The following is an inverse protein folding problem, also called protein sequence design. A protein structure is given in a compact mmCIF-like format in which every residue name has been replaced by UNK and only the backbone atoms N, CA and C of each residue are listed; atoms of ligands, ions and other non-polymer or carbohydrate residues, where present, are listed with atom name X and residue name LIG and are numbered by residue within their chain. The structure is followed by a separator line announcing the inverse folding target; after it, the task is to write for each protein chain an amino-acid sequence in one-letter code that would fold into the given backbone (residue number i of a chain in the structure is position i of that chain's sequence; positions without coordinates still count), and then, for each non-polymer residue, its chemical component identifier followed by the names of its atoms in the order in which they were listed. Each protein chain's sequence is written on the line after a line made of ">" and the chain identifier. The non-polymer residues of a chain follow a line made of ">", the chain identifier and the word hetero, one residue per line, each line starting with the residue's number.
data_IF_751794774190
#
_entry.id   IF_751794774190
#
_cell.length_a   1.000
_cell.length_b   1.000
_cell.length_c   1.000
_cell.angle_alpha   90.00
_cell.angle_beta   90.00
_cell.angle_gamma   90.00
#
_symmetry.space_group_name_H-M   'P 1'
#
loop_
_entity.id
_entity.type
_entity.pdbx_description
1 polymer ?
#
# COMPACT_ATOMS: atom_id res chain seq x y z
N UNK A 1 -25.66 -24.20 1.42
CA UNK A 1 -27.09 -23.38 0.78
C UNK A 1 -27.22 -22.54 0.08
N UNK A 2 -26.91 -21.66 -0.03
CA UNK A 2 -27.03 -20.65 -1.28
C UNK A 2 -27.62 -19.61 -0.55
N UNK A 3 -28.15 -19.35 0.92
CA UNK A 3 -28.43 -18.41 2.45
C UNK A 3 -27.26 -17.52 2.00
N UNK A 4 -27.31 -16.18 2.43
CA UNK A 4 -27.07 -14.99 2.61
C UNK A 4 -25.81 -15.36 3.74
N UNK A 5 -24.81 -15.32 3.21
CA UNK A 5 -23.46 -15.42 3.75
C UNK A 5 -22.24 -14.42 4.00
N UNK A 6 -21.67 -14.01 5.15
CA UNK A 6 -20.24 -12.90 4.78
C UNK A 6 -19.18 -13.60 5.43
N UNK A 7 -18.19 -13.28 4.44
CA UNK A 7 -16.91 -13.35 4.23
C UNK A 7 -16.32 -12.23 5.14
N UNK A 8 -15.76 -12.14 6.46
CA UNK A 8 -14.97 -11.33 7.04
C UNK A 8 -13.36 -11.47 7.02
N UNK A 9 -12.93 -10.29 6.94
CA UNK A 9 -11.38 -10.84 6.70
C UNK A 9 -10.82 -9.57 7.12
N UNK A 10 -9.94 -9.47 8.32
CA UNK A 10 -8.76 -8.49 8.68
C UNK A 10 -7.58 -8.79 8.19
N UNK A 11 -6.44 -7.71 7.90
CA UNK A 11 -5.04 -7.59 7.58
C UNK A 11 -4.13 -6.96 7.93
N UNK A 12 -3.24 -6.99 8.28
CA UNK A 12 -2.17 -5.54 8.69
C UNK A 12 -1.07 -5.44 8.01
N UNK A 13 -0.39 -4.49 7.75
CA UNK A 13 0.96 -4.52 7.04
C UNK A 13 1.87 -5.22 7.92
N UNK A 14 1.92 -5.90 8.41
CA UNK A 14 2.96 -6.51 9.10
C UNK A 14 2.77 -8.19 8.52
N UNK A 15 1.27 -8.83 8.23
CA UNK A 15 1.49 -10.02 7.79
C UNK A 15 1.77 -9.58 6.53
N UNK A 16 1.89 -8.38 5.38
CA UNK A 16 2.16 -8.59 4.17
C UNK A 16 3.41 -8.72 4.57
N UNK A 17 4.68 -7.58 5.30
CA UNK A 17 6.37 -8.16 6.00
C UNK A 17 6.50 -9.39 5.85
N UNK A 18 5.64 -10.37 6.57
CA UNK A 18 5.72 -11.45 7.00
C UNK A 18 5.47 -12.51 5.96
N UNK A 19 4.73 -12.13 4.83
CA UNK A 19 4.57 -12.57 3.41
C UNK A 19 5.90 -13.07 2.79
N UNK A 20 5.97 -11.72 2.37
CA UNK A 20 7.35 -11.34 1.96
C UNK A 20 8.50 -11.80 1.96
N UNK A 21 8.47 -12.06 3.80
CA UNK A 21 9.87 -12.99 3.96
C UNK A 21 9.81 -14.32 3.69
N UNK A 22 8.47 -14.91 4.42
CA UNK A 22 8.27 -15.93 3.69
C UNK A 22 8.67 -16.79 2.35
N UNK A 23 8.05 -15.90 1.56
CA UNK A 23 8.34 -16.43 -0.31
C UNK A 23 10.03 -15.70 -0.16
N UNK A 24 10.69 -14.71 0.15
CA UNK A 24 11.75 -14.78 -0.02
C UNK A 24 12.59 -16.43 0.39
N UNK A 25 12.48 -16.26 1.53
CA UNK A 25 13.15 -17.34 2.51
C UNK A 25 12.53 -18.95 2.08
N UNK A 26 11.90 -19.15 1.03
CA UNK A 26 11.16 -20.57 0.93
C UNK A 26 12.50 -20.71 -0.17
N UNK A 27 12.27 -22.32 -0.26
CA UNK A 27 12.93 -23.26 -1.56
C UNK A 27 12.60 -22.98 -2.83
N UNK A 28 11.46 -21.97 -3.08
CA UNK A 28 11.24 -22.63 -4.66
C UNK A 28 12.34 -21.45 -5.49
N UNK A 29 12.01 -21.55 -6.82
CA UNK A 29 13.55 -20.71 -7.40
C UNK A 29 12.60 -19.71 -7.68
N UNK A 30 13.80 -18.85 -8.65
CA UNK A 30 13.02 -17.63 -8.88
C UNK A 30 11.98 -17.25 -9.67
N UNK A 31 11.70 -18.11 -10.52
CA UNK A 31 10.48 -17.89 -11.06
C UNK A 31 9.12 -18.09 -10.33
N UNK A 32 9.26 -19.00 -9.40
CA UNK A 32 8.69 -19.79 -7.88
C UNK A 32 8.36 -18.13 -7.35
N UNK A 33 8.96 -17.78 -7.06
CA UNK A 33 8.91 -16.06 -6.10
C UNK A 33 8.60 -15.22 -6.58
N UNK A 34 9.12 -14.85 -7.30
CA UNK A 34 8.06 -13.78 -8.72
C UNK A 34 6.17 -14.55 -9.01
N UNK A 35 6.52 -15.38 -9.15
CA UNK A 35 4.85 -15.74 -9.16
C UNK A 35 4.12 -15.63 -7.61
N UNK A 36 4.92 -16.18 -7.02
CA UNK A 36 4.24 -16.05 -5.35
C UNK A 36 3.81 -14.70 -5.08
N UNK A 37 5.21 -13.34 -5.45
CA UNK A 37 5.08 -12.14 -5.01
C UNK A 37 3.67 -11.57 -5.66
N UNK A 38 3.38 -11.66 -7.26
CA UNK A 38 2.48 -11.34 -7.81
C UNK A 38 1.32 -11.96 -6.74
N UNK A 39 0.80 -12.96 -6.56
CA UNK A 39 0.01 -13.58 -6.27
C UNK A 39 0.00 -12.34 -4.07
N UNK A 40 -0.18 -12.16 -4.24
CA UNK A 40 0.78 -11.03 -2.81
C UNK A 40 -0.12 -10.15 -3.33
N UNK A 41 0.55 -9.32 -3.98
CA UNK A 41 0.10 -7.84 -4.38
C UNK A 41 -1.11 -8.00 -5.03
N UNK A 42 -1.07 -9.10 -5.92
CA UNK A 42 -2.42 -9.35 -6.27
C UNK A 42 -3.95 -9.19 -5.21
N UNK A 43 -3.68 -9.89 -4.10
CA UNK A 43 -4.09 -9.92 -2.87
C UNK A 43 -4.46 -8.39 -1.95
N UNK A 44 -2.90 -7.82 -2.24
CA UNK A 44 -2.80 -6.53 -1.22
C UNK A 44 -4.05 -5.62 -2.06
N UNK A 45 -4.28 -4.96 -3.62
CA UNK A 45 -4.48 -4.88 -4.39
C UNK A 45 -6.32 -4.90 -4.17
N UNK A 46 -6.63 -6.13 -3.98
CA UNK A 46 -8.17 -6.92 -3.22
C UNK A 46 -8.21 -5.79 -2.26
N UNK A 47 -7.19 -6.01 -1.26
CA UNK A 47 -7.74 -5.12 -0.04
C UNK A 47 -7.61 -3.89 -0.09
N UNK A 48 -7.02 -3.58 -0.48
CA UNK A 48 -6.73 -1.89 -0.81
C UNK A 48 -7.93 -0.59 -1.96
N UNK A 49 -8.46 -2.20 -2.08
CA UNK A 49 -9.34 -1.60 -3.61
C UNK A 49 -10.06 -0.31 -2.87
N UNK A 50 -10.67 0.55 -3.60
CA UNK A 50 -12.03 1.71 -3.59
C UNK A 50 -12.86 1.47 -4.86
N UNK A 51 -12.84 0.33 -5.51
CA UNK A 51 -13.39 -0.30 -6.31
C UNK A 51 -14.39 -1.77 -5.51
N UNK A 52 -15.45 -1.95 -6.53
CA UNK A 52 -16.38 -3.38 -6.24
C UNK A 52 -14.83 -4.48 -5.98
N UNK A 53 -14.66 -4.89 -4.70
CA UNK A 53 -14.21 -6.34 -4.55
C UNK A 53 -15.10 -7.08 -4.86
N UNK A 54 -16.19 -7.55 -5.35
CA UNK A 54 -16.22 -8.79 -6.31
C UNK A 54 -16.05 -8.52 -7.61
N UNK A 55 -16.24 -7.34 -8.55
CA UNK A 55 -15.71 -7.06 -9.75
C UNK A 55 -14.11 -7.63 -9.62
N UNK A 56 -13.41 -7.31 -8.78
CA UNK A 56 -11.97 -7.15 -8.66
C UNK A 56 -11.48 -9.06 -8.89
N UNK A 57 -12.05 -9.63 -7.86
CA UNK A 57 -12.04 -10.86 -7.60
C UNK A 57 -12.70 -12.03 -9.02
N UNK A 58 -13.92 -11.09 -9.61
CA UNK A 58 -13.93 -12.24 -10.81
C UNK A 58 -13.30 -11.81 -12.24
N UNK A 59 -12.47 -10.44 -12.11
CA UNK A 59 -11.61 -10.59 -13.30
C UNK A 59 -9.75 -10.87 -12.94
N UNK A 60 -10.00 -10.88 -11.43
CA UNK A 60 -8.34 -11.83 -11.09
C UNK A 60 -8.17 -13.11 -11.64
N UNK A 61 -9.71 -13.79 -11.59
CA UNK A 61 -9.46 -15.20 -12.13
C UNK A 61 -10.45 -15.13 -13.92
N UNK A 62 -9.95 -14.02 -14.70
CA UNK A 62 -10.61 -13.91 -15.84
C UNK A 62 -11.74 -13.70 -16.20
N UNK A 63 -12.69 -13.47 -15.31
CA UNK A 63 -13.70 -13.45 -15.44
C UNK A 63 -14.52 -11.91 -15.43
N UNK A 64 -15.44 -11.87 -16.64
CA UNK A 64 -15.50 -10.31 -16.80
C UNK A 64 -16.98 -10.20 -15.84
N UNK A 65 -16.85 -8.76 -14.95
CA UNK A 65 -17.81 -8.36 -13.96
C UNK A 65 -18.91 -8.29 -14.72
N UNK A 66 -20.50 -8.70 -14.51
CA UNK A 66 -21.97 -8.31 -15.29
C UNK A 66 -22.18 -7.11 -14.78
N UNK A 67 -21.66 -6.45 -13.68
CA UNK A 67 -21.72 -4.81 -13.13
C UNK A 67 -20.60 -4.16 -12.45
N UNK A 68 -20.17 -3.19 -12.78
CA UNK A 68 -19.12 -2.33 -12.46
C UNK A 68 -19.39 -2.21 -10.47
N UNK A 69 -20.38 -2.69 -9.98
CA UNK A 69 -20.89 -2.73 -8.89
C UNK A 69 -21.87 -3.44 -8.36
N UNK A 70 -21.29 -4.69 -7.52
CA UNK A 70 -22.27 -5.70 -6.81
C UNK A 70 -23.77 -5.55 -5.82
N UNK A 71 -22.95 -4.51 -5.14
CA UNK A 71 -24.10 -4.18 -4.26
C UNK A 71 -24.26 -5.16 -2.95
N UNK A 72 -23.32 -5.49 -2.65
CA UNK A 72 -23.62 -6.73 -1.28
C UNK A 72 -21.73 -7.18 -1.23
N UNK A 73 -20.74 -5.98 -1.49
CA UNK A 73 -19.53 -5.68 -0.86
C UNK A 73 -19.54 -4.64 0.19
N UNK A 74 -18.59 -4.62 1.03
CA UNK A 74 -18.12 -3.44 1.96
C UNK A 74 -17.84 -2.11 1.47
N UNK A 75 -17.34 -1.89 0.05
CA UNK A 75 -16.66 -1.05 -0.35
C UNK A 75 -17.79 -0.45 -1.45
N UNK A 76 -18.76 -1.19 -2.01
CA UNK A 76 -20.14 -0.93 -2.49
C UNK A 76 -20.85 -0.17 -1.56
N UNK A 77 -21.28 -1.12 -0.05
CA UNK A 77 -22.07 -0.59 0.76
C UNK A 77 -21.74 0.75 1.52
N UNK A 78 -20.21 0.53 1.86
CA UNK A 78 -19.92 2.08 2.61
C UNK A 78 -18.43 2.10 1.47
N UNK A 79 -18.68 2.65 0.33
CA UNK A 79 -17.69 3.75 -0.39
C UNK A 79 -16.77 4.57 0.65
N UNK A 80 -15.17 3.62 0.60
CA UNK A 80 -14.23 4.54 0.58
C UNK A 80 -14.07 6.11 0.46
N UNK A 81 -13.94 7.48 1.38
CA UNK A 81 -13.58 8.68 0.98
C UNK A 81 -12.53 8.71 0.60
N UNK A 82 -12.47 9.22 -1.10
CA UNK A 82 -11.28 9.24 -2.01
C UNK A 82 -10.97 10.46 -2.18
N UNK A 83 -9.44 11.03 -2.83
CA UNK A 83 -8.68 12.34 -3.17
C UNK A 83 -8.04 11.99 -4.03
N UNK A 84 -7.52 13.11 -5.11
CA UNK A 84 -6.62 13.23 -5.96
C UNK A 84 -5.01 13.51 -4.88
N UNK A 85 -4.62 12.51 -4.43
CA UNK A 85 -3.26 12.47 -3.73
C UNK A 85 -2.20 13.04 -4.47
N UNK A 86 -2.35 13.33 -5.64
CA UNK A 86 -0.87 13.03 -6.79
C UNK A 86 -0.14 13.97 -6.29
N UNK A 87 -0.64 15.19 -5.80
CA UNK A 87 0.66 16.41 -5.25
C UNK A 87 1.43 15.93 -4.02
N UNK A 88 0.60 15.68 -2.87
CA UNK A 88 1.21 14.80 -1.77
C UNK A 88 1.75 13.48 -1.94
N UNK A 89 1.30 12.24 -2.72
CA UNK A 89 2.53 11.48 -3.36
C UNK A 89 3.52 12.13 -3.93
N UNK A 90 3.56 13.49 -4.81
CA UNK A 90 4.80 13.57 -5.45
C UNK A 90 5.71 14.37 -4.55
N UNK A 91 5.22 15.17 -3.13
CA UNK A 91 5.89 15.67 -2.19
C UNK A 91 6.70 14.27 -1.12
N UNK A 92 5.83 13.44 -0.66
CA UNK A 92 6.59 12.28 -0.22
C UNK A 92 7.51 11.61 -1.09
N UNK A 93 7.36 11.09 -2.28
CA UNK A 93 8.37 10.61 -3.00
C UNK A 93 9.88 11.72 -3.41
N UNK A 94 9.62 12.81 -3.22
CA UNK A 94 10.11 14.20 -3.42
C UNK A 94 11.44 13.79 -2.05
N UNK A 95 10.83 13.97 -1.20
CA UNK A 95 11.94 13.93 -0.10
C UNK A 95 12.58 12.98 0.26
N UNK A 96 12.07 11.47 -0.34
CA UNK A 96 12.74 10.46 -0.48
C UNK A 96 13.88 10.37 -1.58
N UNK A 97 13.57 11.11 -2.51
CA UNK A 97 14.89 11.22 -3.62
C UNK A 97 15.54 12.01 -3.18
N UNK A 98 15.23 13.30 -2.02
CA UNK A 98 16.26 14.32 -1.74
C UNK A 98 17.19 13.79 -0.53
N UNK A 99 16.88 12.88 0.77
CA UNK A 99 17.46 12.15 1.36
C UNK A 99 18.57 11.34 0.74
N UNK A 100 18.03 10.68 -0.25
CA UNK A 100 19.10 9.94 -0.58
C UNK A 100 20.12 10.44 -1.44
N UNK A 101 19.57 11.11 -2.67
CA UNK A 101 20.94 11.77 -3.48
C UNK A 101 21.60 13.36 -2.84
N UNK A 102 21.26 14.08 -1.84
CA UNK A 102 21.82 15.07 -1.39
C UNK A 102 22.25 14.61 0.20
N UNK A 103 21.67 13.71 0.51
CA UNK A 103 22.54 13.47 2.03
C UNK A 103 22.72 11.74 2.38
N UNK A 104 22.64 11.43 0.83
CA UNK A 104 22.56 9.37 1.04
C UNK A 104 22.31 8.99 2.02
N UNK A 105 21.18 9.16 2.40
CA UNK A 105 20.69 9.09 3.73
C UNK A 105 19.30 7.89 3.54
N UNK A 106 18.73 7.30 4.37
CA UNK A 106 17.69 6.21 4.10
C UNK A 106 16.96 6.23 5.23
N UNK A 107 15.30 6.75 5.74
CA UNK A 107 14.67 5.97 6.84
C UNK A 107 13.16 6.04 6.63
N UNK A 108 12.62 5.30 7.78
CA UNK A 108 11.44 4.77 7.50
C UNK A 108 10.09 6.13 7.15
N UNK A 109 8.81 5.97 7.05
CA UNK A 109 8.09 6.61 6.82
C UNK A 109 7.72 7.54 7.49
N UNK A 110 7.82 7.65 9.19
CA UNK A 110 7.62 8.48 10.41
C UNK A 110 8.42 9.59 9.97
N UNK A 111 9.85 9.20 9.81
CA UNK A 111 11.07 10.77 9.28
C UNK A 111 10.60 11.65 8.55
N UNK A 112 9.73 10.58 7.56
CA UNK A 112 9.47 11.37 5.68
C UNK A 112 8.17 12.18 6.45
N UNK A 113 7.00 11.62 6.92
CA UNK A 113 5.97 12.11 7.79
C UNK A 113 6.69 13.43 8.38
N UNK A 114 7.40 13.46 9.67
CA UNK A 114 7.88 14.27 10.35
C UNK A 114 8.49 15.68 9.57
N UNK A 115 9.54 15.56 7.91
CA UNK A 115 9.80 16.27 7.47
C UNK A 115 9.07 16.97 6.90
N UNK A 116 8.16 16.45 6.42
CA UNK A 116 7.06 17.04 5.19
C UNK A 116 5.83 17.78 6.22
N UNK A 117 5.51 17.47 7.44
CA UNK A 117 4.82 18.35 8.56
C UNK A 117 5.70 19.57 9.21
N UNK A 118 6.57 19.74 8.87
CA UNK A 118 7.54 20.59 9.55
C UNK A 118 8.04 20.15 11.18
N UNK A 119 7.59 19.10 10.96
CA UNK A 119 8.18 18.93 12.66
C UNK A 119 9.52 18.76 13.40
N UNK A 120 10.07 19.64 14.06
CA UNK A 120 11.14 20.01 14.72
C UNK A 120 11.43 18.35 15.85
N UNK A 121 11.10 17.50 15.44
CA UNK A 121 12.01 16.54 16.76
C UNK A 121 13.14 16.06 16.82
N UNK A 122 13.71 15.35 17.91
CA UNK A 122 14.78 15.38 17.87
C UNK A 122 15.60 14.79 16.94
N UNK A 123 15.33 13.69 16.32
CA UNK A 123 15.59 12.99 15.06
C UNK A 123 15.75 13.97 13.91
N UNK A 124 14.41 14.62 13.70
CA UNK A 124 14.38 15.80 12.85
C UNK A 124 15.56 16.99 12.33
N UNK A 125 16.05 17.27 13.93
CA UNK A 125 17.20 18.39 14.00
C UNK A 125 18.41 17.18 14.18
N UNK A 126 18.19 16.39 14.34
CA UNK A 126 19.91 15.40 14.58
C UNK A 126 20.48 15.10 13.03
N UNK A 127 19.74 15.30 12.39
CA UNK A 127 20.28 14.93 10.71
C UNK A 127 20.07 16.63 10.04
N UNK A 128 19.60 17.12 10.45
CA UNK A 128 19.82 18.74 9.57
C UNK A 128 18.71 18.39 8.33
N UNK A 129 17.44 18.17 9.08
CA UNK A 129 16.45 17.71 8.01
C UNK A 129 15.48 19.08 7.94
N UNK A 130 15.97 19.48 8.92
CA UNK A 130 14.80 20.61 8.94
C UNK A 130 15.40 22.20 7.86
N UNK A 131 16.34 21.90 7.03
CA UNK A 131 17.06 22.26 6.34
C UNK A 131 17.04 21.55 5.15
N UNK A 132 16.17 20.62 4.90
CA UNK A 132 15.98 20.25 3.35
C UNK A 132 14.36 21.07 2.38
N UNK A 133 14.45 21.82 1.93
CA UNK A 133 13.47 22.37 0.68
C UNK A 133 12.21 21.38 1.04
N UNK A 134 11.97 20.62 1.50
CA UNK A 134 10.70 19.74 1.34
C UNK A 134 10.26 19.83 2.91
N UNK A 135 10.71 20.01 3.66
CA UNK A 135 10.49 20.87 5.27
C UNK A 135 9.61 21.38 5.40
N UNK A 136 8.03 20.99 5.90
CA UNK A 136 7.02 21.94 5.82
C UNK A 136 5.98 21.70 4.89
#
# INVERSE_FOLDING_TARGET
>A
DGDASTAWMAYGLQDVVQQRKLIQGGEGDEAHRRRAAAHLDSMLALCETVQCRRAQLLTYFGQEPTTANCGNCDTCLVPPETWDGTVVSQKLLSTVVRLKRERNQKFGAGQIIDILLGRKTAKVIQFDHDQLSVFG
#
